data_IF_507154074107
#
_entry.id   IF_507154074107
#
_cell.length_a   1.000
_cell.length_b   1.000
_cell.length_c   1.000
_cell.angle_alpha   90.00
_cell.angle_beta   90.00
_cell.angle_gamma   90.00
#
_symmetry.space_group_name_H-M   'P 1'
#
loop_
_entity.id
_entity.type
_entity.pdbx_description
1 polymer ?
#
# COMPACT_ATOMS: atom_id res chain seq x y z
N UNK A 1 -6.06 -14.67 -19.16
CA UNK A 1 -6.36 -13.29 -18.64
C UNK A 1 -6.72 -12.90 -17.63
N UNK A 2 -7.81 -12.58 -16.45
CA UNK A 2 -7.41 -12.09 -15.38
C UNK A 2 -6.31 -12.81 -14.82
N UNK A 3 -5.55 -13.35 -14.73
CA UNK A 3 -4.96 -14.36 -13.75
C UNK A 3 -3.40 -13.19 -14.24
N UNK A 4 -3.07 -12.80 -15.46
CA UNK A 4 -2.15 -12.06 -15.74
C UNK A 4 -2.10 -10.22 -15.70
N UNK A 5 -3.27 -10.12 -15.82
CA UNK A 5 -3.57 -8.65 -14.80
C UNK A 5 -3.56 -9.08 -13.50
N UNK A 6 -3.81 -9.71 -12.84
CA UNK A 6 -3.65 -9.69 -11.55
C UNK A 6 -1.88 -9.91 -11.39
N UNK A 7 -1.47 -10.52 -11.76
CA UNK A 7 0.12 -10.74 -11.79
C UNK A 7 0.91 -9.36 -11.84
N UNK A 8 0.74 -8.79 -13.04
CA UNK A 8 0.81 -7.33 -13.36
C UNK A 8 0.73 -6.24 -12.26
N UNK A 9 -0.71 -6.22 -11.99
CA UNK A 9 -1.27 -5.13 -10.87
C UNK A 9 -0.28 -5.83 -9.85
N UNK A 10 0.02 -6.77 -8.57
CA UNK A 10 0.34 -6.89 -7.92
C UNK A 10 1.80 -6.87 -8.03
N UNK A 11 2.15 -6.94 -9.22
CA UNK A 11 3.91 -6.59 -9.40
C UNK A 11 4.08 -5.22 -9.48
N UNK A 12 3.10 -4.32 -9.79
CA UNK A 12 3.20 -2.32 -9.75
C UNK A 12 3.46 -2.52 -8.65
N UNK A 13 1.83 -3.11 -7.67
CA UNK A 13 2.04 -2.76 -6.47
C UNK A 13 2.74 -2.91 -5.66
N UNK A 14 3.79 -4.00 -5.67
CA UNK A 14 5.15 -4.71 -4.68
C UNK A 14 6.00 -3.59 -5.34
N UNK A 15 6.70 -3.34 -6.40
CA UNK A 15 7.45 -2.33 -6.95
C UNK A 15 7.11 -0.77 -6.27
N UNK A 16 6.34 -0.41 -5.87
CA UNK A 16 5.59 0.90 -6.13
C UNK A 16 5.43 0.96 -4.13
N UNK A 17 5.56 0.17 -3.68
CA UNK A 17 5.31 -0.02 -2.45
C UNK A 17 6.78 -0.40 -1.75
N UNK A 18 7.70 -0.95 -2.25
CA UNK A 18 8.97 -1.42 -2.20
C UNK A 18 9.95 0.05 -2.60
N UNK A 19 9.75 0.90 -3.12
CA UNK A 19 10.53 2.08 -3.61
C UNK A 19 9.38 2.93 -2.31
N UNK A 20 8.26 3.10 -1.75
CA UNK A 20 7.91 4.30 -1.07
C UNK A 20 8.52 3.44 0.46
N UNK A 21 8.82 2.30 0.59
CA UNK A 21 10.05 1.64 1.84
C UNK A 21 11.01 2.45 1.99
N UNK A 22 11.91 2.67 0.65
CA UNK A 22 13.06 2.88 0.48
C UNK A 22 13.00 4.28 0.74
N UNK A 23 12.64 5.05 0.48
CA UNK A 23 11.84 6.63 0.87
C UNK A 23 11.50 6.81 2.18
N UNK A 24 10.62 6.14 2.58
CA UNK A 24 10.32 5.85 4.29
C UNK A 24 11.31 6.12 5.23
N UNK A 25 12.50 4.87 5.11
CA UNK A 25 13.68 4.55 5.63
C UNK A 25 14.39 5.66 5.56
N UNK A 26 14.86 6.47 4.55
CA UNK A 26 15.73 7.53 4.58
C UNK A 26 15.02 8.82 5.19
N UNK A 27 13.85 9.31 5.54
CA UNK A 27 13.06 9.99 6.14
C UNK A 27 13.19 9.90 7.25
N UNK A 28 13.20 8.75 7.97
CA UNK A 28 13.39 7.98 8.88
C UNK A 28 15.11 8.53 9.87
N UNK A 29 15.86 8.47 8.80
CA UNK A 29 17.41 8.41 9.26
C UNK A 29 17.82 9.67 9.33
N UNK A 30 16.59 10.75 8.45
CA UNK A 30 17.52 12.27 8.61
C UNK A 30 15.78 12.97 8.54
N UNK A 31 15.00 13.15 9.32
CA UNK A 31 13.44 13.79 9.25
C UNK A 31 13.87 15.17 8.93
N UNK A 32 14.19 15.91 9.70
CA UNK A 32 14.27 16.89 9.69
C UNK A 32 14.16 17.72 7.98
N UNK A 33 14.40 17.51 6.98
CA UNK A 33 14.10 18.16 6.10
C UNK A 33 12.76 18.34 5.70
N UNK A 34 12.09 16.67 5.74
CA UNK A 34 11.09 16.73 5.49
C UNK A 34 9.58 17.08 6.56
N UNK A 35 10.61 17.41 7.77
CA UNK A 35 9.39 17.75 8.84
C UNK A 35 9.50 19.68 8.36
N UNK A 36 10.64 19.97 8.23
CA UNK A 36 10.72 21.46 7.84
C UNK A 36 9.74 21.90 6.31
N UNK A 37 9.95 20.88 6.02
CA UNK A 37 9.15 20.54 4.32
C UNK A 37 7.55 20.73 4.50
N UNK A 38 6.82 20.07 5.84
CA UNK A 38 5.91 20.30 5.91
C UNK A 38 4.82 21.02 7.20
N UNK A 39 6.36 22.00 7.60
CA UNK A 39 5.58 22.44 8.59
C UNK A 39 5.65 21.59 10.18
N UNK A 40 5.79 20.98 10.41
CA UNK A 40 5.54 20.00 11.56
C UNK A 40 6.59 19.86 12.35
N UNK A 41 6.78 19.34 13.63
CA UNK A 41 7.98 18.97 14.39
C UNK A 41 8.71 17.60 13.98
N UNK A 42 9.39 17.57 13.98
CA UNK A 42 10.64 16.37 13.82
C UNK A 42 10.03 14.83 14.55
N UNK A 43 9.60 15.59 15.95
CA UNK A 43 8.70 14.12 16.74
C UNK A 43 7.74 13.59 15.80
N UNK A 44 6.70 14.64 14.92
CA UNK A 44 5.36 14.58 14.68
C UNK A 44 5.73 13.43 13.40
N UNK A 45 6.97 14.29 12.37
CA UNK A 45 7.17 13.15 11.15
C UNK A 45 7.97 12.13 11.59
N UNK A 46 8.49 11.74 12.86
CA UNK A 46 9.05 10.54 13.43
C UNK A 46 8.01 9.65 13.67
N UNK A 47 7.10 10.07 13.81
CA UNK A 47 5.77 9.10 13.93
C UNK A 47 5.08 8.71 12.87
N UNK A 48 4.84 9.74 12.27
CA UNK A 48 4.17 9.88 10.55
C UNK A 48 4.75 8.89 9.72
N UNK A 49 5.87 8.89 9.85
CA UNK A 49 6.82 7.89 8.97
C UNK A 49 6.98 6.82 9.36
N UNK A 50 6.83 6.34 10.67
CA UNK A 50 6.92 4.86 11.16
C UNK A 50 5.19 4.30 10.83
N UNK A 51 4.13 4.89 11.03
CA UNK A 51 2.95 4.43 10.78
C UNK A 51 3.37 4.25 9.60
N UNK A 52 3.36 5.30 8.29
CA UNK A 52 3.67 4.89 6.88
C UNK A 52 4.22 3.46 6.64
N UNK A 53 5.44 3.66 7.00
CA UNK A 53 6.38 2.35 7.19
C UNK A 53 5.63 0.81 7.59
N UNK A 54 4.77 1.22 8.64
CA UNK A 54 4.52 -0.03 8.91
C UNK A 54 2.78 -0.65 8.16
N UNK A 55 2.26 0.42 7.70
CA UNK A 55 1.62 0.19 6.43
C UNK A 55 2.30 -0.24 5.08
N UNK A 56 3.08 0.17 4.79
CA UNK A 56 3.47 0.21 3.44
C UNK A 56 4.47 -1.60 3.73
N UNK A 57 4.80 -1.57 4.97
CA UNK A 57 5.27 -3.40 4.98
C UNK A 57 4.04 -4.20 4.80
N UNK A 58 2.96 -3.99 5.07
CA UNK A 58 2.12 -4.97 5.25
C UNK A 58 1.51 -4.52 3.89
N UNK A 59 1.13 -4.32 3.06
CA UNK A 59 1.11 -4.28 1.32
C UNK A 59 2.05 -4.54 1.19
N UNK A 60 3.19 -4.17 0.75
CA UNK A 60 4.74 -5.17 0.26
C UNK A 60 4.51 -6.61 0.32
N UNK A 61 4.08 -6.72 1.89
CA UNK A 61 4.62 -8.37 1.93
C UNK A 61 2.89 -9.06 1.55
N UNK A 62 2.23 -8.08 1.49
CA UNK A 62 0.85 -8.86 0.86
C UNK A 62 0.60 -9.06 -0.18
N UNK A 63 1.35 -7.97 -1.45
CA UNK A 63 1.57 -7.77 -2.90
C UNK A 63 2.07 -9.15 -2.86
N UNK A 64 3.17 -9.52 -2.31
CA UNK A 64 4.07 -10.76 -2.79
C UNK A 64 3.29 -11.44 -2.55
N UNK A 65 2.70 -11.88 -1.47
CA UNK A 65 2.19 -13.54 -0.92
C UNK A 65 1.07 -13.55 -2.30
N UNK A 66 0.58 -12.58 -2.60
CA UNK A 66 -0.64 -12.68 -3.60
C UNK A 66 0.43 -12.89 -5.09
N UNK A 67 1.33 -12.50 -5.39
CA UNK A 67 1.87 -13.00 -6.25
C UNK A 67 2.66 -14.53 -6.03
N UNK A 68 3.62 -14.70 -5.09
CA UNK A 68 4.08 -16.12 -4.83
C UNK A 68 2.91 -17.24 -5.40
N UNK A 69 1.26 -16.70 -4.10
CA UNK A 69 -0.01 -17.36 -4.76
C UNK A 69 -0.29 -17.67 -6.17
N UNK A 70 -0.18 -16.92 -6.78
CA UNK A 70 -0.35 -16.55 -8.24
C UNK A 70 0.69 -17.42 -9.65
N UNK A 71 1.75 -17.26 -8.98
CA UNK A 71 2.86 -18.17 -9.52
C UNK A 71 2.74 -20.04 -8.91
N UNK A 72 2.55 -20.29 -7.63
CA UNK A 72 2.53 -21.34 -7.60
C UNK A 72 1.21 -21.94 -7.62
N UNK A 73 0.30 -21.25 -8.17
CA UNK A 73 -1.09 -21.55 -8.27
C UNK A 73 -1.79 -22.03 -7.02
N UNK A 74 -1.49 -21.18 -6.04
CA UNK A 74 -2.03 -21.81 -4.63
C UNK A 74 -3.49 -20.72 -4.25
N UNK A 75 -4.30 -21.05 -4.46
CA UNK A 75 -5.13 -20.20 -3.96
C UNK A 75 -5.56 -19.44 -2.95
N UNK A 76 -5.22 -20.15 -1.64
CA UNK A 76 -4.82 -19.54 -0.41
C UNK A 76 -4.45 -18.58 0.03
N UNK A 77 -2.85 -18.65 -0.34
CA UNK A 77 -2.38 -17.99 -0.31
C UNK A 77 -2.05 -16.57 -0.96
N UNK A 78 -2.62 -16.35 -2.59
CA UNK A 78 -2.94 -15.79 -3.45
C UNK A 78 -4.42 -15.00 -2.34
N UNK A 79 -5.23 -15.66 -1.84
CA UNK A 79 -5.95 -14.94 -1.58
C UNK A 79 -5.86 -13.91 -0.20
N UNK A 80 -5.18 -14.60 1.03
CA UNK A 80 -4.15 -14.17 2.04
C UNK A 80 -3.60 -12.76 1.35
N UNK A 81 -3.02 -12.85 0.77
CA UNK A 81 -1.84 -11.98 0.30
C UNK A 81 -2.68 -10.51 -0.25
N UNK A 82 -3.90 -11.05 -1.22
CA UNK A 82 -4.74 -10.02 -2.06
C UNK A 82 -5.34 -9.58 -1.21
N UNK A 83 -6.39 -10.03 0.16
CA UNK A 83 -6.90 -9.45 1.39
C UNK A 83 -5.85 -8.66 2.19
N UNK A 84 -4.61 -9.20 2.42
CA UNK A 84 -3.72 -8.19 3.84
C UNK A 84 -3.34 -6.65 2.59
N UNK A 85 -3.15 -7.29 1.39
CA UNK A 85 -2.67 -5.94 0.58
C UNK A 85 -4.02 -4.86 0.26
N UNK A 86 -5.21 -5.43 0.11
CA UNK A 86 -6.58 -4.43 -0.08
C UNK A 86 -6.67 -3.60 1.40
N UNK A 87 -6.99 -4.33 2.42
CA UNK A 87 -7.02 -4.30 3.89
C UNK A 87 -5.71 -2.66 3.79
N UNK A 88 -4.48 -3.15 3.96
CA UNK A 88 -3.56 -2.30 3.89
C UNK A 88 -3.54 -0.94 3.16
N UNK A 89 -4.09 -1.53 1.63
CA UNK A 89 -3.95 0.18 0.79
C UNK A 89 -5.40 0.92 1.31
N UNK A 90 -6.54 0.29 2.04
CA UNK A 90 -7.42 1.15 2.25
C UNK A 90 -7.48 1.40 3.64
N UNK A 91 -6.52 1.14 4.76
CA UNK A 91 -5.93 1.77 5.77
C UNK A 91 -4.63 3.08 5.60
N UNK A 92 -4.20 2.26 4.53
CA UNK A 92 -3.08 3.50 4.67
C UNK A 92 -3.47 4.26 4.13
N UNK A 93 -4.51 4.58 2.34
CA UNK A 93 -5.23 5.57 1.92
C UNK A 93 -6.14 6.78 3.06
N UNK A 94 -6.85 5.85 3.62
CA UNK A 94 -7.70 6.67 4.66
C UNK A 94 -6.70 7.44 5.56
N UNK A 95 -5.40 7.08 6.20
CA UNK A 95 -4.45 7.24 6.83
C UNK A 95 -3.74 8.94 6.21
N UNK A 96 -3.57 8.68 4.97
CA UNK A 96 -3.12 9.57 4.14
C UNK A 96 -3.83 10.93 3.95
N UNK A 97 -5.15 10.51 3.79
CA UNK A 97 -6.18 11.38 3.46
C UNK A 97 -5.96 12.40 5.08
N UNK A 98 -6.26 11.60 5.70
CA UNK A 98 -6.49 12.55 7.38
C UNK A 98 -5.37 13.05 7.64
N UNK A 99 -4.03 12.66 7.55
CA UNK A 99 -2.71 13.42 7.58
C UNK A 99 -2.67 14.18 6.64
N UNK A 100 -2.84 13.94 5.18
CA UNK A 100 -3.02 15.53 4.56
C UNK A 100 -3.84 16.75 4.71
N UNK A 101 -5.06 16.41 5.42
CA UNK A 101 -5.58 17.72 5.66
C UNK A 101 -5.73 17.91 6.75
N UNK A 102 -5.03 17.10 8.32
CA UNK A 102 -4.51 17.40 9.84
C UNK A 102 -4.01 17.89 10.25
N UNK A 103 -2.41 17.26 9.55
CA UNK A 103 -1.24 17.56 10.01
C UNK A 103 -0.79 18.47 9.09
N UNK A 104 -0.45 18.36 7.71
CA UNK A 104 0.56 18.66 6.54
C UNK A 104 0.21 19.47 5.65
N UNK A 105 -1.54 19.75 5.97
CA UNK A 105 -2.20 20.78 4.99
C UNK A 105 -2.16 20.39 3.59
N UNK A 106 -1.52 19.25 2.76
CA UNK A 106 -1.08 19.15 1.82
C UNK A 106 -2.32 18.12 0.62
N UNK A 107 -2.52 19.05 -0.44
CA UNK A 107 -3.61 18.49 -1.30
C UNK A 107 -2.71 17.10 -1.97
N UNK A 108 -2.09 17.48 -2.42
CA UNK A 108 -0.88 15.91 -2.58
C UNK A 108 -0.92 14.72 -2.17
N UNK A 109 -0.70 15.41 -0.82
CA UNK A 109 -1.00 13.87 0.52
C UNK A 109 -2.10 12.95 0.36
N UNK A 110 -3.59 14.16 0.35
CA UNK A 110 -4.80 13.91 -0.22
C UNK A 110 -5.34 13.21 -0.81
N UNK A 111 -4.86 13.38 -2.32
CA UNK A 111 -4.79 12.74 -3.64
C UNK A 111 -4.29 11.58 -3.13
N UNK A 112 -2.83 11.32 -3.10
CA UNK A 112 -1.95 10.55 -2.63
C UNK A 112 -3.09 9.02 -2.33
N UNK A 113 -3.54 9.54 -0.60
CA UNK A 113 -4.51 8.65 -0.15
C UNK A 113 -5.83 8.48 -0.76
N UNK A 114 -6.41 8.97 -1.29
CA UNK A 114 -7.30 8.48 -2.36
C UNK A 114 -7.07 7.55 -3.39
N UNK A 115 -5.93 7.61 -4.08
CA UNK A 115 -5.34 6.66 -5.16
C UNK A 115 -5.54 5.23 -4.04
N UNK A 116 -4.54 5.48 -3.10
CA UNK A 116 -4.75 4.04 -2.28
C UNK A 116 -5.49 3.39 -2.01
N UNK A 117 -6.49 4.50 -1.74
CA UNK A 117 -8.30 3.40 -1.54
C UNK A 117 -8.58 2.68 -2.89
N UNK A 118 -8.35 3.48 -3.59
CA UNK A 118 -9.13 3.24 -5.09
C UNK A 118 -7.85 1.30 -5.46
N UNK A 119 -6.54 1.84 -4.93
CA UNK A 119 -6.07 0.62 -5.46
C UNK A 119 -6.04 -0.83 -4.32
N UNK A 120 -6.63 -0.40 -3.09
CA UNK A 120 -7.34 -1.17 -2.33
C UNK A 120 -8.57 -2.31 -2.70
N UNK A 121 -9.25 -0.82 -3.59
CA UNK A 121 -10.91 -1.62 -4.01
C UNK A 121 -10.41 -2.59 -5.41
N UNK A 122 -9.51 -2.08 -6.01
CA UNK A 122 -8.72 -3.23 -7.39
C UNK A 122 -8.23 -4.51 -6.77
N UNK A 123 -7.31 -4.08 -5.70
CA UNK A 123 -6.91 -5.18 -4.98
C UNK A 123 -8.07 -6.33 -4.24
N UNK A 124 -8.98 -5.84 -3.85
CA UNK A 124 -10.50 -6.24 -3.14
C UNK A 124 -11.09 -7.32 -4.01
N UNK A 125 -11.09 -6.56 -5.96
CA UNK A 125 -12.11 -6.88 -6.87
C UNK A 125 -10.97 -8.02 -7.65
N UNK A 126 -10.25 -8.24 -7.42
CA UNK A 126 -8.71 -9.16 -7.94
C UNK A 126 -8.89 -10.59 -6.97
N UNK A 127 -9.07 -10.07 -5.25
CA UNK A 127 -9.45 -11.35 -4.12
C UNK A 127 -10.58 -12.09 -4.72
N UNK A 128 -11.53 -11.46 -5.25
CA UNK A 128 -12.88 -12.12 -5.60
C UNK A 128 -13.17 -12.93 -6.91
N UNK A 129 -12.27 -12.17 -7.78
CA UNK A 129 -12.67 -12.59 -9.35
C UNK A 129 -11.58 -13.54 -9.80
N UNK A 130 -10.17 -13.27 -9.50
CA UNK A 130 -9.14 -14.43 -9.72
C UNK A 130 -9.46 -15.76 -9.95
N UNK A 131 -10.09 -16.71 -8.97
CA UNK A 131 -10.15 -17.99 -8.38
C UNK A 131 -11.83 -18.28 -8.59
N UNK A 132 -12.68 -17.19 -8.39
CA UNK A 132 -14.00 -17.82 -8.58
C UNK A 132 -14.45 -18.20 -9.67
N UNK A 133 -13.96 -17.53 -10.97
CA UNK A 133 -13.97 -18.04 -12.35
C UNK A 133 -14.05 -19.68 -12.68
N UNK A 134 -13.10 -20.66 -11.55
CA UNK A 134 -12.39 -21.88 -11.95
C UNK A 134 -13.32 -22.81 -11.72
N UNK A 135 -14.71 -22.36 -10.83
CA UNK A 135 -15.88 -23.37 -10.75
C UNK A 135 -16.57 -23.33 -11.56
N UNK A 136 -16.68 -24.17 -12.44
CA UNK A 136 -18.04 -24.45 -13.68
C UNK A 136 -19.14 -25.17 -12.49
#
# INVERSE_FOLDING_TARGET
MLRVVAMVLFGLMFLAEAGDLYGLIFTLADPVPTAERFGISTGAEILRSTVLLILALVVCIGALFALVGLFLKRPPLFRRGALACALGYVVYGLYQVADGMLQVSSTVVVVAGLIYVVLGGLAFAMYRSVFETSNP
#
